data_IF_993818419867
#
_entry.id   IF_993818419867
#
_cell.length_a   1.000
_cell.length_b   1.000
_cell.length_c   1.000
_cell.angle_alpha   90.00
_cell.angle_beta   90.00
_cell.angle_gamma   90.00
#
_symmetry.space_group_name_H-M   'P 1'
#
loop_
_entity.id
_entity.type
_entity.pdbx_description
1 polymer ?
#
# COMPACT_ATOMS: atom_id res chain seq x y z
N UNK A 1 -15.04 -15.01 6.75
CA UNK A 1 -14.20 -14.03 5.01
C UNK A 1 -13.05 -14.94 4.39
N UNK A 2 -13.18 -15.77 3.14
CA UNK A 2 -12.15 -16.74 2.44
C UNK A 2 -10.45 -15.62 2.87
N UNK A 3 -9.57 -16.32 3.16
CA UNK A 3 -8.70 -15.41 3.08
C UNK A 3 -8.28 -14.72 1.86
N UNK A 4 -8.29 -14.71 0.61
CA UNK A 4 -8.07 -13.90 -0.34
C UNK A 4 -9.45 -13.25 -0.52
N UNK A 5 -10.60 -13.46 0.26
CA UNK A 5 -11.05 -12.03 -0.18
C UNK A 5 -10.66 -10.79 0.69
N UNK A 6 -10.62 -11.15 1.87
CA UNK A 6 -9.83 -10.11 3.07
C UNK A 6 -8.88 -9.99 2.17
N UNK A 7 -7.65 -10.63 1.81
CA UNK A 7 -6.75 -9.92 1.10
C UNK A 7 -6.68 -8.92 -0.12
N UNK A 8 -8.04 -9.17 -0.67
CA UNK A 8 -8.08 -9.05 -1.95
C UNK A 8 -8.61 -7.14 -1.24
N UNK A 9 -9.24 -7.03 -0.57
CA UNK A 9 -10.16 -5.86 0.33
C UNK A 9 -9.05 -4.76 0.96
N UNK A 10 -8.30 -5.56 1.47
CA UNK A 10 -7.15 -4.86 1.90
C UNK A 10 -6.55 -4.27 1.05
N UNK A 11 -5.65 -5.81 -0.55
CA UNK A 11 -5.24 -4.51 -1.38
C UNK A 11 -5.63 -3.39 -1.82
N UNK A 12 -6.99 -3.58 -2.36
CA UNK A 12 -7.85 -2.13 -2.85
C UNK A 12 -7.76 -1.24 -2.19
N UNK A 13 -7.87 -1.30 -1.20
CA UNK A 13 -7.79 -0.18 0.08
C UNK A 13 -6.73 0.38 0.06
N UNK A 14 -5.20 -0.54 0.14
CA UNK A 14 -4.27 0.33 0.18
C UNK A 14 -3.80 0.79 -1.11
N UNK A 15 -4.36 0.37 -2.37
CA UNK A 15 -4.41 0.70 -3.32
C UNK A 15 -4.93 2.32 -3.70
N UNK A 16 -6.12 2.43 -2.68
CA UNK A 16 -6.95 3.81 -3.07
C UNK A 16 -6.30 4.44 -2.04
N UNK A 17 -5.37 4.30 -0.58
CA UNK A 17 -5.25 4.54 0.01
C UNK A 17 -3.35 5.44 -0.22
N UNK A 18 -2.96 4.72 -0.79
CA UNK A 18 -1.96 5.01 -1.78
C UNK A 18 -1.53 6.03 -2.77
N UNK A 19 -3.00 6.17 -3.64
CA UNK A 19 -3.00 7.21 -4.79
C UNK A 19 -3.16 8.60 -3.84
N UNK A 20 -4.38 8.38 -2.85
CA UNK A 20 -4.93 9.66 -1.81
C UNK A 20 -2.98 10.04 -1.52
N UNK A 21 -1.96 9.28 -0.84
CA UNK A 21 -1.12 9.61 -0.05
C UNK A 21 -0.05 10.23 -1.62
N UNK A 22 0.05 9.97 -2.10
CA UNK A 22 0.85 10.16 -3.40
C UNK A 22 0.34 11.51 -3.91
N UNK A 23 -1.11 11.88 -3.98
CA UNK A 23 -1.27 13.27 -4.26
C UNK A 23 -1.14 14.31 -3.50
N UNK A 24 -1.47 13.96 -1.83
CA UNK A 24 -1.07 14.09 -0.63
C UNK A 24 0.89 14.98 -0.76
N UNK A 25 1.68 13.85 -1.18
CA UNK A 25 3.10 13.84 -1.37
C UNK A 25 3.79 15.03 -2.36
N UNK A 26 2.73 15.31 -3.40
CA UNK A 26 2.73 16.12 -4.45
C UNK A 26 1.97 17.50 -3.80
N UNK A 27 1.74 17.88 -3.36
CA UNK A 27 0.07 18.54 -2.90
C UNK A 27 1.33 19.60 -2.05
N UNK A 28 1.85 18.47 -0.98
CA UNK A 28 3.13 18.85 -0.03
C UNK A 28 4.87 19.28 -0.49
N UNK A 29 5.07 18.71 -1.16
CA UNK A 29 5.73 19.09 -2.36
C UNK A 29 7.15 17.61 -1.53
N UNK A 30 6.86 16.60 -1.06
CA UNK A 30 7.14 14.86 -1.25
C UNK A 30 7.77 15.05 -2.31
N UNK A 31 6.80 14.61 -3.53
CA UNK A 31 7.22 14.05 -4.86
C UNK A 31 7.12 15.57 -5.94
N UNK A 32 7.69 15.31 -6.83
CA UNK A 32 7.47 16.52 -7.69
C UNK A 32 6.14 16.58 -8.93
N UNK A 33 5.60 15.52 -9.21
CA UNK A 33 4.63 15.62 -9.52
C UNK A 33 4.43 15.22 -11.17
N UNK A 34 5.77 15.08 -11.54
CA UNK A 34 5.55 14.88 -12.57
C UNK A 34 4.95 13.43 -13.69
N UNK A 35 5.32 13.13 -14.87
CA UNK A 35 5.40 11.93 -15.88
C UNK A 35 5.80 11.06 -15.26
N UNK A 36 7.06 11.26 -14.39
CA UNK A 36 7.62 9.73 -13.61
C UNK A 36 6.67 9.20 -12.66
N UNK A 37 5.98 10.34 -12.22
CA UNK A 37 4.80 9.59 -10.72
C UNK A 37 4.08 8.76 -11.03
N UNK A 38 3.01 9.70 -12.55
CA UNK A 38 2.23 9.29 -13.06
C UNK A 38 2.44 7.50 -13.57
N UNK A 39 3.55 7.27 -14.60
CA UNK A 39 3.88 6.64 -15.39
C UNK A 39 4.13 5.16 -13.86
N UNK A 40 4.94 5.34 -12.84
CA UNK A 40 4.88 3.85 -12.02
C UNK A 40 3.96 3.93 -11.15
N UNK A 41 3.18 4.73 -10.62
CA UNK A 41 1.69 5.12 -10.40
C UNK A 41 0.72 4.49 -10.94
N UNK A 42 0.31 4.25 -12.57
CA UNK A 42 0.02 3.89 -13.31
C UNK A 42 0.19 2.48 -13.15
N UNK A 43 1.44 1.83 -13.34
CA UNK A 43 1.83 0.84 -14.22
C UNK A 43 1.58 0.18 -12.81
N UNK A 44 2.19 0.31 -11.49
CA UNK A 44 2.68 -0.16 -10.03
C UNK A 44 0.65 -0.39 -9.91
N UNK A 45 0.08 0.34 -9.71
CA UNK A 45 -1.51 0.03 -9.04
C UNK A 45 -2.23 -0.92 -10.55
N UNK A 46 -2.13 -1.14 -11.75
CA UNK A 46 -2.30 -2.30 -12.68
C UNK A 46 -2.27 -3.76 -12.45
N UNK A 47 -0.81 -3.50 -12.13
CA UNK A 47 -0.18 -5.58 -11.75
C UNK A 47 -0.51 -5.26 -10.48
N UNK A 48 -0.80 -4.66 -9.14
CA UNK A 48 -1.14 -4.98 -8.01
C UNK A 48 -2.83 -5.30 -8.18
N UNK A 49 -3.95 -4.63 -9.12
CA UNK A 49 -4.76 -5.14 -9.23
C UNK A 49 -5.08 -6.50 -10.26
N UNK A 50 -3.92 -6.22 -10.87
CA UNK A 50 -4.13 -7.82 -11.64
C UNK A 50 -3.90 -8.76 -10.58
N UNK A 51 -3.10 -8.98 -9.66
CA UNK A 51 -2.36 -9.57 -8.67
C UNK A 51 -3.83 -10.08 -7.50
N UNK A 52 -4.24 -8.85 -7.49
CA UNK A 52 -5.88 -8.83 -5.93
C UNK A 52 -6.87 -9.42 -6.77
N UNK A 53 -7.10 -9.25 -8.00
CA UNK A 53 -8.48 -9.55 -8.76
C UNK A 53 -8.43 -10.88 -9.68
N UNK A 54 -7.19 -11.21 -10.50
CA UNK A 54 -7.69 -11.99 -11.25
C UNK A 54 -6.75 -13.03 -10.88
N UNK A 55 -5.55 -12.91 -9.88
CA UNK A 55 -4.61 -14.14 -8.94
C UNK A 55 -5.02 -14.18 -7.32
N UNK A 56 -5.87 -13.48 -7.25
CA UNK A 56 -6.23 -13.69 -5.64
C UNK A 56 -5.91 -15.16 -4.92
N UNK A 57 -6.19 -16.01 -5.40
CA UNK A 57 -6.38 -17.58 -5.25
C UNK A 57 -4.83 -18.61 -5.67
N UNK A 58 -4.05 -17.47 -6.24
CA UNK A 58 -3.08 -18.27 -6.68
C UNK A 58 -1.75 -17.64 -5.91
N UNK A 59 -0.75 -18.50 -6.46
CA UNK A 59 0.72 -18.05 -5.37
C UNK A 59 1.55 -16.52 -5.95
N UNK A 60 1.20 -16.73 -7.59
CA UNK A 60 1.83 -15.05 -8.04
C UNK A 60 1.13 -13.96 -7.53
N UNK A 61 0.07 -14.02 -7.59
CA UNK A 61 -0.98 -13.00 -6.98
C UNK A 61 -0.54 -12.87 -5.19
N UNK A 62 -0.25 -13.82 -4.69
CA UNK A 62 0.26 -13.45 -3.10
C UNK A 62 1.60 -13.03 -2.86
N UNK A 63 2.66 -12.86 -4.28
CA UNK A 63 3.64 -12.79 -4.01
C UNK A 63 3.54 -11.00 -4.44
N UNK A 64 2.23 -10.85 -5.72
CA UNK A 64 2.52 -9.71 -5.61
C UNK A 64 1.81 -8.88 -4.56
N UNK A 65 0.76 -8.94 -3.83
CA UNK A 65 0.19 -8.53 -2.87
C UNK A 65 1.31 -8.23 -1.93
N UNK A 66 2.04 -9.30 -1.40
CA UNK A 66 3.18 -9.21 -0.70
C UNK A 66 4.19 -8.05 -0.89
N UNK A 67 4.49 -7.88 -2.02
CA UNK A 67 5.52 -6.64 -2.42
C UNK A 67 4.77 -5.28 -2.02
N UNK A 68 3.76 -5.15 -2.35
CA UNK A 68 2.57 -4.80 -2.63
C UNK A 68 2.42 -3.78 -0.82
N UNK A 69 2.20 -5.10 0.02
CA UNK A 69 1.95 -4.79 1.22
C UNK A 69 3.20 -4.33 2.38
N UNK A 70 4.41 -4.99 2.05
CA UNK A 70 5.74 -4.70 2.03
C UNK A 70 6.14 -3.15 2.37
N UNK A 71 6.00 -2.80 0.90
CA UNK A 71 6.00 -1.58 0.34
C UNK A 71 5.07 -0.53 1.29
N UNK A 72 3.32 -0.66 1.27
CA UNK A 72 2.59 -0.33 1.92
C UNK A 72 3.34 0.60 3.57
N UNK A 73 3.48 -0.94 3.80
CA UNK A 73 3.86 -0.74 5.59
C UNK A 73 5.08 0.23 5.91
N UNK A 74 6.14 0.00 4.94
CA UNK A 74 6.58 0.77 5.38
C UNK A 74 7.16 2.59 4.95
N UNK A 75 6.03 2.63 4.08
CA UNK A 75 5.74 4.78 3.91
C UNK A 75 5.63 5.48 4.74
N UNK A 76 4.58 5.00 6.16
CA UNK A 76 4.80 5.32 6.97
C UNK A 76 5.97 6.08 8.41
N UNK A 77 6.98 4.41 7.88
CA UNK A 77 8.44 4.51 8.42
C UNK A 77 8.96 6.02 7.99
N UNK A 78 9.14 5.75 6.62
CA UNK A 78 10.11 6.99 5.72
C UNK A 78 9.68 8.06 5.93
N UNK A 79 8.15 8.53 5.93
CA UNK A 79 7.51 10.08 6.21
C UNK A 79 7.67 10.34 7.57
N UNK A 80 7.57 9.28 8.68
CA UNK A 80 7.79 9.42 9.86
C UNK A 80 9.32 9.62 10.60
N UNK A 81 10.71 8.97 10.01
CA UNK A 81 11.51 8.74 9.72
C UNK A 81 12.00 10.45 10.04
N UNK A 82 13.04 11.01 10.97
CA UNK A 82 13.60 12.09 10.74
C UNK A 82 12.89 13.54 11.40
N UNK A 83 12.82 14.37 10.61
CA UNK A 83 11.24 15.43 11.02
C UNK A 83 9.99 14.67 10.86
N UNK A 84 9.72 14.04 10.55
CA UNK A 84 8.50 13.74 10.86
C UNK A 84 6.83 14.47 9.90
N UNK A 85 6.40 14.07 10.28
CA UNK A 85 4.79 14.64 9.82
C UNK A 85 4.17 15.27 10.89
N UNK A 86 4.79 15.35 12.17
CA UNK A 86 4.05 16.12 13.10
C UNK A 86 4.12 17.65 13.04
N UNK A 87 3.36 18.47 13.88
CA UNK A 87 3.37 19.78 13.83
C UNK A 87 4.43 20.98 13.96
N UNK A 88 4.90 20.39 14.65
CA UNK A 88 6.48 20.68 15.13
C UNK A 88 7.78 21.12 14.08
N UNK A 89 7.56 20.44 13.44
CA UNK A 89 8.21 20.48 11.83
C UNK A 89 8.11 20.09 10.51
N UNK A 90 6.77 19.77 10.34
CA UNK A 90 6.58 19.25 8.63
C UNK A 90 6.24 20.48 7.90
N UNK A 91 6.71 20.32 6.95
CA UNK A 91 5.65 20.99 5.94
C UNK A 91 4.44 21.19 5.94
N UNK A 92 3.27 20.36 6.46
CA UNK A 92 2.00 19.82 6.73
C UNK A 92 1.47 21.29 7.86
N UNK A 93 2.45 21.34 8.45
CA UNK A 93 1.74 22.04 9.78
C UNK A 93 0.94 23.29 9.40
N UNK A 94 -0.25 23.39 9.85
CA UNK A 94 -1.29 24.12 9.42
C UNK A 94 -2.27 24.45 8.44
N UNK A 95 -1.66 23.63 7.92
CA UNK A 95 -2.74 22.89 6.55
C UNK A 95 -3.79 22.37 6.68
N UNK A 96 -5.03 22.70 6.53
CA UNK A 96 -6.26 22.07 6.24
C UNK A 96 -6.58 20.22 5.89
N UNK A 97 -5.19 19.93 4.87
CA UNK A 97 -4.91 18.96 4.69
C UNK A 97 -4.37 17.89 5.36
N UNK A 98 -3.51 18.16 6.63
CA UNK A 98 -2.31 17.79 7.83
C UNK A 98 -2.93 16.19 8.48
N UNK A 99 -4.26 16.02 9.06
CA UNK A 99 -4.79 14.77 9.49
C UNK A 99 -5.10 14.36 8.14
N UNK A 100 -5.83 14.26 7.33
CA UNK A 100 -5.92 13.47 6.21
C UNK A 100 -4.65 12.75 6.15
N UNK A 101 -3.48 13.62 5.43
CA UNK A 101 -2.45 13.14 5.15
C UNK A 101 -1.72 12.16 6.24
N UNK A 102 -1.84 12.86 7.30
CA UNK A 102 -0.64 11.57 8.58
C UNK A 102 -1.94 10.50 9.12
N UNK A 103 -2.87 10.87 8.78
CA UNK A 103 -4.51 9.00 8.71
C UNK A 103 -4.29 8.61 7.64
N UNK A 104 -3.83 8.71 6.12
CA UNK A 104 -3.57 7.99 4.67
C UNK A 104 -2.49 7.31 5.42
N UNK A 105 -1.17 7.85 5.83
CA UNK A 105 0.16 7.31 6.53
C UNK A 105 -0.32 6.24 7.26
N UNK A 106 -0.80 6.16 8.37
CA UNK A 106 -1.31 5.42 9.18
C UNK A 106 -2.13 3.99 8.52
N UNK A 107 -2.90 4.55 7.99
CA UNK A 107 -4.35 3.60 7.05
C UNK A 107 -3.58 2.70 6.40
N UNK A 108 -2.49 3.40 5.52
CA UNK A 108 -1.94 2.28 4.30
C UNK A 108 -0.88 1.44 5.52
N UNK A 109 0.34 2.14 6.83
CA UNK A 109 0.82 1.23 7.68
C UNK A 109 -0.15 -0.10 8.07
N UNK A 110 -1.26 0.39 8.69
CA UNK A 110 -2.34 -0.70 8.86
C UNK A 110 -2.48 -1.81 7.17
N UNK A 111 -3.14 -1.56 6.58
CA UNK A 111 -3.53 -2.29 5.42
C UNK A 111 -2.19 -3.03 4.93
N UNK A 112 -1.28 -2.47 4.82
CA UNK A 112 0.30 -3.60 4.47
C UNK A 112 0.26 -4.39 5.43
N UNK A 113 0.75 -4.17 7.04
CA UNK A 113 1.06 -4.79 7.93
C UNK A 113 0.13 -6.21 7.82
N UNK A 114 -1.33 -5.85 7.66
CA UNK A 114 -2.30 -7.11 7.39
C UNK A 114 -1.98 -7.25 6.58
N UNK A 115 -2.00 -7.22 4.75
CA UNK A 115 -2.06 -8.04 3.71
C UNK A 115 -0.60 -8.48 4.13
N UNK A 116 0.76 -8.13 4.54
CA UNK A 116 1.74 -9.27 4.78
C UNK A 116 1.07 -10.15 5.58
N UNK A 117 0.18 -10.27 6.68
CA UNK A 117 -0.04 -11.45 7.42
C UNK A 117 -1.11 -12.38 6.62
N UNK A 118 -1.77 -11.97 6.12
CA UNK A 118 -2.79 -12.38 5.43
C UNK A 118 -2.18 -13.54 4.13
N UNK A 119 -1.31 -13.09 3.22
CA UNK A 119 -0.36 -13.29 2.51
C UNK A 119 0.51 -14.57 3.24
N UNK A 120 0.89 -14.06 4.61
CA UNK A 120 1.79 -15.16 4.97
C UNK A 120 1.15 -16.47 5.53
N UNK A 121 -0.44 -16.04 6.10
CA UNK A 121 -1.68 -17.56 6.22
C UNK A 121 -1.87 -17.54 4.73
N UNK A 122 -2.35 -17.24 3.83
CA UNK A 122 -2.40 -17.81 2.64
C UNK A 122 -1.37 -19.07 1.78
N UNK A 123 -0.19 -18.44 1.91
CA UNK A 123 0.73 -19.33 1.45
C UNK A 123 0.79 -20.38 2.10
N UNK A 124 0.88 -20.74 3.40
CA UNK A 124 1.30 -21.36 4.04
C UNK A 124 0.68 -22.84 4.28
N UNK A 125 -0.87 -22.41 4.15
CA UNK A 125 -2.05 -23.39 3.44
C UNK A 125 -2.09 -24.02 2.12
N UNK A 126 -1.23 -23.18 1.26
CA UNK A 126 -1.52 -23.76 -0.60
C UNK A 126 -0.31 -24.89 -0.83
N UNK A 127 -1.09 -26.19 -1.18
CA UNK A 127 0.39 -26.74 -1.17
C UNK A 127 1.42 -27.25 -2.89
N UNK A 128 2.68 -27.38 -1.84
CA UNK A 128 3.66 -26.57 -2.51
C UNK A 128 3.88 -27.69 -4.22
N UNK A 129 3.04 -29.09 -4.60
CA UNK A 129 3.10 -29.59 -5.62
C UNK A 129 1.76 -29.74 -5.74
N UNK A 130 1.05 -30.01 -6.93
CA UNK A 130 -0.19 -30.52 -7.36
C UNK A 130 0.38 -31.90 -7.65
N UNK A 131 -0.87 -32.73 -6.62
CA UNK A 131 -0.42 -33.96 -7.35
C UNK A 131 -1.06 -34.10 -9.15
N UNK A 132 0.29 -35.11 -9.96
CA UNK A 132 0.16 -35.42 -11.04
C UNK A 132 -1.16 -35.99 -11.49
#
# INVERSE_FOLDING_TARGET
MKNSVMLTIASLLSLLFLTFHLAGDIVYGYEPGGLANLVVTVLVSVVWLYGALLLSERRSGHIIMLLGGVVAMFVPYVHMKGKGVGLAASRLAGTSGHLFFVWTLLAIGVLGLFSVILVARGLWSMPWRRPR
#
